data_IF_629333158515
#
_entry.id   IF_629333158515
#
_cell.length_a   1.000
_cell.length_b   1.000
_cell.length_c   1.000
_cell.angle_alpha   90.00
_cell.angle_beta   90.00
_cell.angle_gamma   90.00
#
_symmetry.space_group_name_H-M   'P 1'
#
loop_
_entity.id
_entity.type
_entity.pdbx_description
1 polymer ?
#
# COMPACT_ATOMS: atom_id res chain seq x y z
N UNK A 1 13.41 0.93 24.38
CA UNK A 1 12.85 0.15 23.79
C UNK A 1 12.79 1.26 21.94
N UNK A 2 12.96 0.69 21.06
CA UNK A 2 12.66 1.77 20.66
C UNK A 2 10.90 1.48 19.48
N UNK A 3 10.49 2.20 19.23
CA UNK A 3 9.34 2.40 18.62
C UNK A 3 9.37 3.65 17.13
N UNK A 4 8.28 3.52 16.71
CA UNK A 4 7.69 3.84 14.99
C UNK A 4 7.67 5.05 14.83
N UNK A 5 7.54 5.83 16.50
CA UNK A 5 6.80 7.45 16.95
C UNK A 5 7.25 8.36 15.70
N UNK A 6 6.35 8.83 14.98
CA UNK A 6 7.07 9.93 14.04
C UNK A 6 8.23 9.18 12.76
N UNK A 7 7.84 8.06 12.44
CA UNK A 7 8.71 7.82 11.29
C UNK A 7 7.72 7.52 10.34
N UNK A 8 7.45 7.84 9.07
CA UNK A 8 7.26 7.64 7.97
C UNK A 8 7.01 6.71 7.28
N UNK A 9 6.09 5.34 7.30
CA UNK A 9 5.68 4.54 6.26
C UNK A 9 5.33 4.64 5.06
N UNK A 10 5.57 4.48 3.94
CA UNK A 10 5.19 3.84 2.45
C UNK A 10 4.78 2.62 2.04
N UNK A 11 3.64 2.60 2.40
CA UNK A 11 2.70 0.70 2.31
C UNK A 11 1.84 0.83 1.13
N UNK A 12 2.23 -0.27 0.28
CA UNK A 12 1.50 -1.00 -1.04
C UNK A 12 0.78 -1.49 -0.82
N UNK A 13 -0.69 -1.35 -1.67
CA UNK A 13 -1.66 -2.40 -0.78
C UNK A 13 -2.36 -2.25 0.55
N UNK A 14 -1.84 -0.97 1.15
CA UNK A 14 -2.45 -1.21 2.51
C UNK A 14 -4.01 -1.10 2.65
N UNK A 15 -5.26 -1.15 1.91
CA UNK A 15 -6.45 -0.65 1.85
C UNK A 15 -7.22 -1.82 2.67
N UNK A 16 -6.42 -3.06 2.53
CA UNK A 16 -7.19 -3.89 3.67
C UNK A 16 -6.10 -5.37 3.62
N UNK A 17 -6.23 -6.34 4.40
CA UNK A 17 -5.50 -7.20 4.74
C UNK A 17 -4.30 -7.55 5.44
N UNK A 18 -3.08 -7.81 5.45
CA UNK A 18 -2.05 -7.96 6.15
C UNK A 18 -1.67 -6.64 5.64
N UNK A 19 -1.52 -5.57 4.83
CA UNK A 19 -0.61 -4.47 4.94
C UNK A 19 -1.68 -3.49 6.08
N UNK A 20 -3.15 -3.37 5.81
CA UNK A 20 -3.37 -2.51 6.38
C UNK A 20 -3.35 -2.87 7.92
N UNK A 21 -3.04 -4.26 8.45
CA UNK A 21 -2.84 -4.95 9.54
C UNK A 21 -1.54 -4.34 10.32
N UNK A 22 -0.39 -4.18 9.39
CA UNK A 22 1.13 -3.46 9.55
C UNK A 22 1.20 -2.38 9.63
N UNK A 23 0.00 -1.57 8.83
CA UNK A 23 0.40 0.09 8.90
C UNK A 23 -0.63 0.42 10.13
N UNK A 24 -1.43 -0.43 11.05
CA UNK A 24 -2.79 -0.39 11.91
C UNK A 24 -1.43 -0.28 13.45
N UNK A 25 -0.84 -1.61 13.05
CA UNK A 25 0.33 -2.07 14.13
C UNK A 25 1.09 -0.85 14.47
N UNK A 26 2.18 -0.14 13.24
CA UNK A 26 2.36 1.02 13.03
C UNK A 26 2.42 2.30 13.92
N UNK A 27 0.99 2.14 13.50
CA UNK A 27 -0.10 3.63 13.66
C UNK A 27 -0.48 3.59 15.20
N UNK A 28 -0.47 2.42 15.69
CA UNK A 28 -0.65 2.49 17.47
C UNK A 28 1.19 3.16 17.46
N UNK A 29 2.43 2.91 17.59
CA UNK A 29 3.19 3.28 18.14
C UNK A 29 2.96 5.05 17.99
N UNK A 30 2.29 5.33 17.05
CA UNK A 30 2.57 6.85 16.45
C UNK A 30 2.99 7.16 15.07
N UNK A 31 2.99 6.09 14.38
CA UNK A 31 3.76 6.63 12.83
C UNK A 31 2.98 7.17 11.98
N UNK A 32 3.59 7.50 11.10
CA UNK A 32 2.60 8.12 9.56
C UNK A 32 2.87 7.47 8.78
N UNK A 33 1.33 7.43 8.54
CA UNK A 33 1.31 6.61 6.97
C UNK A 33 0.99 6.71 5.68
N UNK A 34 1.53 6.63 4.52
CA UNK A 34 1.18 7.18 3.29
C UNK A 34 0.92 5.23 2.98
N UNK A 35 -0.74 5.64 2.55
CA UNK A 35 -1.56 4.20 1.97
C UNK A 35 -1.54 4.29 0.51
N UNK A 36 -0.82 3.46 0.09
CA UNK A 36 -0.57 3.44 -1.11
C UNK A 36 -1.52 2.27 -1.72
N UNK A 37 -2.70 2.84 -2.92
CA UNK A 37 -3.40 1.45 -3.00
C UNK A 37 -4.60 1.95 -4.14
N UNK A 38 -4.74 1.01 -4.77
CA UNK A 38 -5.60 1.19 -6.03
C UNK A 38 -7.26 1.25 -6.09
N UNK A 39 -7.40 0.84 -4.83
CA UNK A 39 -8.86 0.89 -4.66
C UNK A 39 -9.56 2.17 -3.76
N UNK A 40 -9.88 2.76 -4.41
CA UNK A 40 -10.71 3.92 -3.95
C UNK A 40 -12.24 3.61 -3.58
N UNK A 41 -12.90 2.60 -4.37
CA UNK A 41 -14.33 2.51 -4.63
C UNK A 41 -14.70 0.74 -3.38
N UNK A 42 -15.59 0.59 -2.84
CA UNK A 42 -16.11 -0.30 -2.31
C UNK A 42 -16.28 -1.47 -3.08
N UNK A 43 -15.83 -2.59 -3.17
CA UNK A 43 -15.94 -3.79 -3.80
C UNK A 43 -16.64 -4.94 -3.03
N UNK A 44 -17.90 -5.09 -3.85
CA UNK A 44 -18.97 -6.20 -3.19
C UNK A 44 -18.07 -7.14 -2.47
N UNK A 45 -17.07 -7.76 -3.57
CA UNK A 45 -16.64 -8.94 -2.35
C UNK A 45 -15.67 -9.02 -1.53
N UNK A 46 -14.75 -7.62 -1.13
CA UNK A 46 -14.12 -7.15 -0.46
C UNK A 46 -14.25 -6.05 0.42
N UNK A 47 -14.18 -5.89 1.69
CA UNK A 47 -14.21 -4.88 2.91
C UNK A 47 -13.10 -3.97 2.51
N UNK A 48 -14.05 -2.58 2.47
CA UNK A 48 -12.61 -1.42 2.59
C UNK A 48 -12.42 -0.99 1.43
N UNK A 49 -11.61 0.74 1.58
CA UNK A 49 -11.23 1.03 1.05
C UNK A 49 -9.95 2.07 1.55
N UNK A 50 -9.20 2.79 0.36
CA UNK A 50 -8.02 3.64 1.05
C UNK A 50 -8.36 4.99 2.12
N UNK A 51 -9.50 5.06 1.96
CA UNK A 51 -10.39 5.62 2.92
C UNK A 51 -10.89 5.45 4.25
N UNK A 52 -11.48 4.07 4.10
CA UNK A 52 -11.78 3.47 5.70
C UNK A 52 -10.70 2.96 6.48
N UNK A 53 -9.61 2.58 5.23
CA UNK A 53 -8.02 2.10 5.74
C UNK A 53 -7.82 3.27 6.69
N UNK A 54 -7.49 4.81 6.15
CA UNK A 54 -7.34 5.66 7.10
C UNK A 54 -7.81 6.55 7.90
N UNK A 55 -9.08 6.14 8.20
CA UNK A 55 -9.67 6.40 9.51
C UNK A 55 -9.39 5.37 10.05
N UNK A 56 -9.39 4.32 9.68
CA UNK A 56 -8.78 2.86 11.08
C UNK A 56 -7.05 3.11 11.40
N UNK A 57 -6.41 3.82 10.49
CA UNK A 57 -5.44 4.25 11.19
C UNK A 57 -4.97 5.08 11.51
N UNK A 58 -6.01 6.09 11.65
CA UNK A 58 -6.09 7.46 12.63
C UNK A 58 -6.81 6.93 13.73
N UNK A 59 -7.58 6.08 14.14
CA UNK A 59 -7.98 5.51 15.06
C UNK A 59 -7.37 4.78 16.02
N UNK A 60 -6.33 3.99 15.20
CA UNK A 60 -5.09 3.86 15.93
C UNK A 60 -3.75 4.42 16.97
N UNK A 61 -4.15 5.48 16.20
CA UNK A 61 -3.31 6.66 16.81
C UNK A 61 -1.83 7.17 16.30
N UNK A 62 -1.72 6.68 14.87
CA UNK A 62 -1.10 7.38 14.34
C UNK A 62 -1.64 8.72 13.05
N UNK A 63 -0.89 8.50 11.97
CA UNK A 63 -1.58 9.78 10.74
C UNK A 63 -1.39 9.02 9.98
N UNK A 64 -2.37 9.40 8.66
CA UNK A 64 -2.83 8.36 7.15
C UNK A 64 -2.28 9.67 6.40
N UNK A 65 -1.92 8.94 5.26
CA UNK A 65 -2.17 9.73 3.67
C UNK A 65 -2.55 8.81 2.90
N UNK A 66 -3.94 8.73 2.66
CA UNK A 66 -4.34 7.76 1.58
C UNK A 66 -3.72 8.32 0.06
N UNK A 67 -3.70 7.47 -0.98
CA UNK A 67 -3.40 8.20 -1.73
C UNK A 67 -3.31 6.87 -3.03
N UNK A 68 -4.39 7.22 -4.32
CA UNK A 68 -4.53 6.20 -5.06
C UNK A 68 -3.27 6.08 -5.73
N UNK A 69 -2.88 4.85 -6.08
CA UNK A 69 -1.45 4.73 -6.54
C UNK A 69 -1.94 3.26 -7.20
N UNK A 70 -1.69 2.95 -8.93
CA UNK A 70 -1.41 1.64 -9.61
C UNK A 70 0.47 1.78 -9.42
N UNK A 71 1.11 0.77 -8.69
CA UNK A 71 2.64 0.19 -8.59
C UNK A 71 3.56 -0.14 -9.74
N UNK A 72 1.98 -0.75 -10.70
CA UNK A 72 2.15 -0.60 -12.47
C UNK A 72 2.88 0.30 -12.90
N UNK A 73 2.34 1.92 -12.71
CA UNK A 73 2.50 2.87 -13.41
C UNK A 73 4.11 3.77 -12.31
N UNK A 74 5.18 4.23 -13.06
CA UNK A 74 5.93 4.87 -12.50
C UNK A 74 5.41 6.28 -11.77
N UNK A 75 4.96 6.77 -12.76
CA UNK A 75 4.10 8.41 -12.87
C UNK A 75 3.18 8.28 -11.40
N UNK A 76 2.48 7.49 -11.24
CA UNK A 76 1.59 7.09 -9.78
C UNK A 76 2.49 7.23 -8.91
N UNK A 77 3.60 6.26 -8.28
CA UNK A 77 4.20 5.76 -8.06
C UNK A 77 5.21 7.13 -7.01
N UNK A 78 5.61 7.96 -8.30
CA UNK A 78 6.61 8.64 -8.07
C UNK A 78 5.70 10.27 -7.58
N UNK A 79 4.06 10.46 -8.03
CA UNK A 79 3.59 11.14 -7.09
C UNK A 79 2.98 10.78 -5.33
N UNK A 80 2.98 9.83 -5.64
CA UNK A 80 2.55 8.99 -4.01
C UNK A 80 3.70 9.35 -3.05
N UNK A 81 4.85 9.37 -3.66
CA UNK A 81 6.33 9.38 -3.24
C UNK A 81 6.42 10.87 -2.64
N UNK A 82 5.97 11.76 -3.56
CA UNK A 82 5.41 13.72 -3.97
C UNK A 82 5.04 13.74 -2.58
N UNK A 83 3.49 13.63 -2.44
CA UNK A 83 2.69 13.70 -1.70
C UNK A 83 2.99 13.31 -0.15
N UNK A 84 3.31 12.31 -0.18
CA UNK A 84 4.13 11.40 1.40
C UNK A 84 5.16 12.60 1.69
N UNK A 85 5.81 13.12 0.83
CA UNK A 85 7.26 14.20 1.29
C UNK A 85 6.81 15.50 1.35
N UNK A 86 5.97 16.21 0.73
CA UNK A 86 5.13 17.39 1.09
C UNK A 86 4.62 16.85 2.55
N UNK A 87 3.62 16.34 2.88
CA UNK A 87 2.71 15.48 3.83
C UNK A 87 3.55 15.74 5.43
N UNK A 88 4.73 14.91 5.06
CA UNK A 88 4.98 13.79 6.45
C UNK A 88 6.99 14.53 6.60
N UNK A 89 7.40 14.63 5.27
CA UNK A 89 8.93 15.93 5.17
C UNK A 89 9.59 14.63 4.81
N UNK A 90 9.65 13.30 4.64
CA UNK A 90 10.39 12.23 3.75
C UNK A 90 9.63 10.87 4.55
N UNK A 91 10.18 10.20 3.73
CA UNK A 91 9.74 8.44 3.98
C UNK A 91 11.04 7.55 4.78
N UNK A 92 10.94 6.97 6.04
CA UNK A 92 11.57 6.16 6.42
C UNK A 92 11.87 4.72 6.00
N UNK A 93 10.65 4.62 6.22
CA UNK A 93 10.40 2.76 5.40
C UNK A 93 9.11 2.28 4.54
N UNK A 94 9.75 1.52 3.55
CA UNK A 94 8.93 0.92 2.55
C UNK A 94 8.69 -0.28 2.69
N UNK A 95 7.01 -0.64 2.62
CA UNK A 95 6.88 -1.84 2.93
C UNK A 95 6.59 -2.47 1.26
N UNK A 96 6.94 -2.92 0.52
CA UNK A 96 6.29 -3.48 -0.76
C UNK A 96 5.30 -5.14 -0.30
N UNK A 97 3.71 -4.32 -0.36
CA UNK A 97 3.37 -5.64 0.13
C UNK A 97 1.89 -5.93 -1.06
N UNK A 98 1.71 -5.06 -1.64
CA UNK A 98 0.98 -5.44 -2.97
C UNK A 98 1.17 -6.39 -3.93
N UNK A 99 0.23 -6.93 -3.96
CA UNK A 99 0.85 -8.46 -4.93
C UNK A 99 -0.46 -9.12 -5.86
N UNK A 100 -0.24 -9.43 -6.54
CA UNK A 100 -1.34 -9.91 -7.12
C UNK A 100 -1.28 -11.65 -7.37
N UNK A 101 -1.76 -12.90 -7.48
CA UNK A 101 -1.86 -13.87 -7.06
C UNK A 101 -2.94 -14.80 -8.16
N UNK A 102 -2.51 -15.81 -8.72
CA UNK A 102 -3.34 -16.33 -9.67
C UNK A 102 -3.28 -18.29 -9.32
N UNK A 103 -3.96 -18.72 -8.98
CA UNK A 103 -4.51 -19.96 -8.58
C UNK A 103 -4.98 -21.17 -9.34
N UNK A 104 -3.93 -21.25 -10.15
CA UNK A 104 -3.73 -22.29 -11.11
C UNK A 104 -2.72 -22.80 -12.03
N UNK A 105 -3.21 -24.04 -12.61
CA UNK A 105 -1.69 -24.53 -12.79
C UNK A 105 -1.18 -24.07 -14.11
N UNK A 106 -0.19 -24.20 -14.22
CA UNK A 106 0.56 -23.68 -15.62
C UNK A 106 -0.31 -23.31 -16.80
N UNK A 107 -0.80 -24.67 -17.03
CA UNK A 107 -1.77 -24.98 -18.19
C UNK A 107 -3.08 -24.08 -18.39
N UNK A 108 -3.40 -23.79 -17.20
CA UNK A 108 -4.51 -22.76 -16.91
C UNK A 108 -4.46 -21.27 -16.83
N UNK A 109 -3.06 -21.25 -16.49
CA UNK A 109 -2.87 -19.67 -16.40
C UNK A 109 -2.43 -19.13 -18.18
N UNK A 110 -3.58 -17.94 -18.33
CA UNK A 110 -2.74 -17.26 -19.41
C UNK A 110 -1.82 -16.33 -19.55
N UNK A 111 -1.55 -16.01 -20.82
CA UNK A 111 -0.64 -14.88 -20.81
C UNK A 111 -0.75 -13.52 -20.20
N UNK A 112 -1.76 -13.04 -19.98
CA UNK A 112 -2.14 -12.10 -19.52
C UNK A 112 -2.05 -11.81 -18.00
N UNK A 113 -2.21 -13.16 -17.32
CA UNK A 113 -2.37 -13.01 -15.81
C UNK A 113 -0.77 -13.64 -15.56
N UNK A 114 0.09 -14.03 -16.70
CA UNK A 114 1.43 -14.48 -15.81
C UNK A 114 2.13 -12.59 -15.94
N UNK A 115 1.46 -12.07 -17.10
CA UNK A 115 1.88 -10.80 -17.21
C UNK A 115 1.82 -9.61 -16.10
N UNK A 116 0.54 -9.97 -15.37
CA UNK A 116 -0.01 -8.92 -14.72
C UNK A 116 0.64 -9.03 -13.06
N UNK A 117 0.86 -10.93 -12.93
CA UNK A 117 1.62 -11.12 -11.47
C UNK A 117 3.06 -10.67 -11.47
N UNK A 118 4.03 -10.84 -12.84
CA UNK A 118 5.11 -10.36 -13.34
C UNK A 118 5.17 -8.46 -13.09
N UNK A 119 4.27 -8.18 -13.18
CA UNK A 119 4.31 -6.60 -13.12
C UNK A 119 4.25 -5.92 -11.76
N UNK A 120 3.08 -6.88 -10.89
CA UNK A 120 2.72 -6.69 -9.82
C UNK A 120 4.05 -6.73 -9.05
N UNK A 121 4.43 -8.35 -9.10
CA UNK A 121 5.01 -9.02 -7.66
C UNK A 121 6.51 -8.61 -7.86
N UNK A 122 6.82 -8.19 -9.37
CA UNK A 122 8.28 -7.96 -9.63
C UNK A 122 8.84 -6.61 -9.89
N UNK A 123 7.97 -6.44 -11.37
CA UNK A 123 8.74 -5.31 -11.90
C UNK A 123 8.42 -3.84 -11.18
N UNK A 124 7.17 -3.81 -10.63
CA UNK A 124 6.47 -2.71 -9.63
C UNK A 124 7.62 -2.35 -8.50
N UNK A 125 8.70 -3.14 -8.45
CA UNK A 125 9.30 -2.90 -7.23
C UNK A 125 10.43 -1.52 -7.52
N UNK A 126 11.15 -1.80 -8.95
CA UNK A 126 11.72 -1.20 -8.94
C UNK A 126 11.29 0.47 -8.97
N UNK A 127 10.07 0.68 -9.61
CA UNK A 127 9.28 1.83 -9.13
C UNK A 127 9.31 2.53 -7.56
N UNK A 128 9.65 1.75 -6.64
CA UNK A 128 9.16 2.55 -5.29
C UNK A 128 10.98 2.25 -4.56
#
# INVERSE_FOLDING_TARGET
MSTLKNKTLFVSGASRGIGLAIAKRAAEDGANIILAAKTAEPHPKLPGTIYTAAEEIVEAGGQALPVICDIRDEENVRNAVNKGVERFGGIDICINNASAIQLTGTLQTDMKRYDLMNQINALSLIHI
#
